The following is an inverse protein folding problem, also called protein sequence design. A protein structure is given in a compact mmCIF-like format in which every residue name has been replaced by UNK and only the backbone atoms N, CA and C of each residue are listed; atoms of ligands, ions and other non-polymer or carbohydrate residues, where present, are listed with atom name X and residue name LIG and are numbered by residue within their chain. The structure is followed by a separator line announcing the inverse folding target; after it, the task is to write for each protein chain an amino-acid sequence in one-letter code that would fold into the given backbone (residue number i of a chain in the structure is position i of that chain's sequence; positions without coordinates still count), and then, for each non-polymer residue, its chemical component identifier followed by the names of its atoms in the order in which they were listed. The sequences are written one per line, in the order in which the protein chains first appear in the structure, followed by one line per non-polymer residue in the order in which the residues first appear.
data_IF_132557323833
#
_entry.id   IF_132557323833
#
_cell.length_a   1.000
_cell.length_b   1.000
_cell.length_c   1.000
_cell.angle_alpha   90.00
_cell.angle_beta   90.00
_cell.angle_gamma   90.00
#
_symmetry.space_group_name_H-M   'P 1'
#
loop_
_entity.id
_entity.type
_entity.pdbx_description
1 polymer ?
#
# COMPACT_ATOMS: atom_id res chain seq x y z
N UNK A 1 17.58 -6.23 -29.25
CA UNK A 1 18.43 -6.17 -27.84
C UNK A 1 17.23 -5.01 -27.12
N UNK A 2 17.92 -3.83 -26.48
CA UNK A 2 17.42 -3.15 -26.07
C UNK A 2 16.36 -2.52 -26.26
N UNK A 3 16.43 -2.27 -27.36
CA UNK A 3 15.24 -1.04 -28.18
C UNK A 3 14.19 -2.21 -29.00
N UNK A 4 14.06 -3.78 -28.81
CA UNK A 4 13.08 -4.67 -28.51
C UNK A 4 12.12 -4.67 -27.73
N UNK A 5 12.33 -3.36 -26.37
CA UNK A 5 11.70 -3.46 -25.30
C UNK A 5 12.03 -4.42 -24.05
N UNK A 6 13.60 -4.39 -23.83
CA UNK A 6 14.26 -5.00 -22.82
C UNK A 6 14.07 -3.87 -21.53
N UNK A 7 13.77 -3.66 -20.22
CA UNK A 7 14.01 -2.76 -19.69
C UNK A 7 15.15 -2.50 -19.10
N UNK A 8 15.89 -3.69 -18.87
CA UNK A 8 17.22 -3.47 -18.29
C UNK A 8 18.43 -4.55 -18.59
N UNK A 9 19.46 -4.72 -18.93
CA UNK A 9 20.29 -5.83 -19.35
C UNK A 9 21.89 -6.04 -18.22
N UNK A 10 22.09 -7.04 -18.22
CA UNK A 10 23.32 -7.62 -17.78
C UNK A 10 24.31 -8.08 -18.51
N UNK A 11 25.51 -8.05 -18.60
CA UNK A 11 26.75 -8.64 -18.86
C UNK A 11 27.24 -9.77 -18.19
N UNK A 12 27.51 -10.76 -18.86
CA UNK A 12 28.42 -12.08 -17.89
C UNK A 12 29.74 -11.99 -18.03
N UNK A 13 30.27 -12.35 -16.62
CA UNK A 13 29.82 -12.11 -15.58
C UNK A 13 29.43 -11.34 -14.45
N UNK A 14 28.21 -12.08 -13.78
CA UNK A 14 27.47 -11.07 -12.95
C UNK A 14 27.30 -11.46 -11.46
N UNK A 15 26.95 -11.02 -10.59
CA UNK A 15 26.50 -11.18 -9.09
C UNK A 15 25.44 -11.63 -9.15
N UNK A 16 24.79 -12.65 -8.42
CA UNK A 16 23.87 -12.99 -7.59
C UNK A 16 22.95 -11.84 -6.80
N UNK A 17 24.02 -11.32 -6.18
CA UNK A 17 22.86 -9.85 -5.42
C UNK A 17 23.02 -9.03 -6.14
N UNK A 18 23.48 -8.47 -7.14
CA UNK A 18 23.55 -7.71 -7.71
C UNK A 18 22.18 -7.61 -9.11
N UNK A 19 22.18 -9.04 -9.25
CA UNK A 19 21.11 -9.38 -10.32
C UNK A 19 19.77 -9.17 -9.23
N UNK A 20 19.37 -9.43 -8.00
CA UNK A 20 18.79 -9.12 -7.12
C UNK A 20 18.38 -8.05 -6.81
N UNK A 21 19.19 -7.21 -6.51
CA UNK A 21 18.93 -5.88 -6.49
C UNK A 21 18.22 -5.05 -7.78
N UNK A 22 18.42 -5.56 -9.38
CA UNK A 22 17.82 -4.93 -10.07
C UNK A 22 16.52 -5.34 -10.20
N UNK A 23 16.19 -6.81 -10.12
CA UNK A 23 14.94 -7.06 -10.11
C UNK A 23 14.08 -6.14 -8.93
N UNK A 24 14.60 -5.75 -7.79
CA UNK A 24 13.75 -5.96 -6.46
C UNK A 24 13.31 -3.89 -6.91
N UNK A 25 14.56 -3.09 -7.89
CA UNK A 25 14.29 -1.90 -8.24
C UNK A 25 13.38 -1.58 -9.57
N UNK A 26 13.25 -2.85 -10.43
CA UNK A 26 12.58 -2.36 -11.70
C UNK A 26 10.97 -2.53 -10.62
N UNK A 27 10.49 -3.76 -9.80
CA UNK A 27 9.73 -3.84 -8.77
C UNK A 27 8.89 -3.05 -8.41
N UNK A 28 10.17 -2.14 -7.51
CA UNK A 28 9.85 -1.29 -6.91
C UNK A 28 9.15 -0.13 -8.03
N UNK A 29 10.01 0.02 -9.36
CA UNK A 29 9.25 1.16 -9.93
C UNK A 29 7.74 0.69 -10.74
N UNK A 30 7.67 -0.50 -10.66
CA UNK A 30 6.24 -0.68 -11.60
C UNK A 30 5.13 -0.82 -10.58
N UNK A 31 5.28 -1.21 -9.07
CA UNK A 31 4.55 -0.88 -7.95
C UNK A 31 4.56 0.75 -7.54
N UNK A 32 3.69 1.22 -8.57
CA UNK A 32 3.24 2.36 -8.12
C UNK A 32 2.98 3.16 -6.98
N UNK A 33 3.28 4.32 -6.34
CA UNK A 33 3.18 4.67 -5.29
C UNK A 33 1.86 4.20 -4.22
N UNK A 34 0.74 4.18 -5.18
CA UNK A 34 0.23 3.39 -4.39
C UNK A 34 -0.10 1.66 -4.22
N UNK A 35 0.72 0.91 -4.19
CA UNK A 35 0.78 -0.36 -3.64
C UNK A 35 0.62 -0.21 -1.78
N UNK A 36 1.83 0.91 -1.19
CA UNK A 36 1.57 0.58 0.10
C UNK A 36 0.27 1.51 0.58
N UNK A 37 -0.36 2.53 -0.20
CA UNK A 37 -1.47 2.53 0.24
C UNK A 37 -2.82 2.01 0.03
N UNK A 38 -2.46 0.83 -0.63
CA UNK A 38 -3.68 -0.38 -0.75
C UNK A 38 -3.21 -1.25 0.22
N UNK A 39 -1.81 -1.53 1.14
CA UNK A 39 -1.79 -2.16 1.98
C UNK A 39 -1.58 -1.41 3.18
N UNK A 40 -2.05 -0.31 3.31
CA UNK A 40 -2.02 0.71 4.62
C UNK A 40 -3.27 0.17 5.36
N UNK A 41 -2.65 -0.07 6.66
CA UNK A 41 -3.93 -1.73 7.60
C UNK A 41 -4.21 -0.48 8.59
N UNK A 42 -3.54 1.17 9.05
CA UNK A 42 -3.32 1.94 10.09
C UNK A 42 -4.24 3.01 9.45
N UNK A 43 -5.14 3.73 9.76
CA UNK A 43 -5.37 5.13 9.28
C UNK A 43 -5.36 6.53 10.32
N UNK A 44 -5.12 7.27 10.45
CA UNK A 44 -4.94 8.40 11.89
C UNK A 44 -6.25 9.24 10.99
N UNK A 45 -6.79 10.14 11.69
CA UNK A 45 -8.22 10.57 11.58
C UNK A 45 -8.37 11.51 12.68
N UNK A 46 -7.43 12.53 12.59
CA UNK A 46 -7.19 13.65 13.63
C UNK A 46 -7.28 12.77 15.01
N UNK A 47 -8.12 12.67 15.76
CA UNK A 47 -7.79 12.33 16.98
C UNK A 47 -8.02 10.37 17.26
N UNK A 48 -9.06 10.06 16.17
CA UNK A 48 -8.80 8.99 15.73
C UNK A 48 -8.06 7.91 15.36
N UNK A 49 -7.74 6.53 15.97
CA UNK A 49 -6.48 5.98 15.08
C UNK A 49 -7.72 4.50 15.17
N UNK A 50 -7.82 4.56 13.58
CA UNK A 50 -8.35 3.28 12.58
C UNK A 50 -7.29 2.24 12.36
N UNK A 51 -7.33 1.15 13.23
CA UNK A 51 -6.66 -0.12 12.72
C UNK A 51 -7.73 -1.10 11.68
N UNK A 52 -7.74 -1.08 11.00
CA UNK A 52 -8.75 -2.29 9.80
C UNK A 52 -8.22 -3.62 10.14
N UNK A 53 -7.30 -3.60 10.64
CA UNK A 53 -6.68 -5.51 10.94
C UNK A 53 -7.39 -6.14 12.21
N UNK A 54 -7.59 -4.92 13.43
CA UNK A 54 -8.01 -5.61 14.42
C UNK A 54 -9.82 -5.36 14.10
N UNK A 55 -10.09 -4.48 13.82
CA UNK A 55 -11.64 -3.82 13.39
C UNK A 55 -11.62 -2.85 14.44
N UNK A 56 -10.34 -1.82 14.76
CA UNK A 56 -10.25 -1.55 16.18
C UNK A 56 -10.52 0.42 15.34
N UNK A 57 -11.68 1.14 16.48
CA UNK A 57 -11.13 2.47 15.85
C UNK A 57 -11.06 3.29 17.83
N UNK A 58 -10.13 3.70 17.64
CA UNK A 58 -9.08 4.33 18.99
C UNK A 58 -9.01 5.78 19.37
N UNK A 59 -9.56 6.14 20.21
CA UNK A 59 -9.45 7.75 20.26
C UNK A 59 -9.13 7.74 22.04
N UNK A 60 -8.42 8.95 22.51
CA UNK A 60 -8.04 9.42 23.50
C UNK A 60 -9.15 8.84 24.70
N UNK A 61 -9.97 8.65 24.61
CA UNK A 61 -10.86 8.46 25.51
C UNK A 61 -12.22 7.06 25.67
N UNK A 62 -11.57 6.82 24.44
CA UNK A 62 -12.91 5.41 24.28
C UNK A 62 -12.03 4.53 22.90
N UNK A 63 -12.56 3.58 22.99
CA UNK A 63 -11.79 2.25 22.72
C UNK A 63 -13.28 1.75 21.82
N UNK A 64 -13.61 1.76 20.20
CA UNK A 64 -14.60 1.06 19.73
C UNK A 64 -14.23 -0.11 18.63
N UNK A 65 -14.54 -1.24 18.63
CA UNK A 65 -14.62 -1.93 17.91
C UNK A 65 -16.01 -1.97 16.93
N UNK A 66 -15.35 -2.49 15.62
CA UNK A 66 -15.84 -2.37 14.54
C UNK A 66 -16.54 -3.48 14.10
N UNK A 67 -17.77 -3.21 13.28
CA UNK A 67 -18.33 -4.57 12.42
C UNK A 67 -17.07 -4.86 11.17
N UNK A 68 -17.39 -5.64 10.53
CA UNK A 68 -16.58 -6.44 8.89
C UNK A 68 -16.73 -5.12 8.26
N UNK A 69 -18.34 -4.86 8.04
CA UNK A 69 -18.67 -4.08 6.75
C UNK A 69 -18.75 -2.50 7.47
N UNK A 70 -18.35 -2.36 8.74
CA UNK A 70 -17.73 -0.61 8.99
C UNK A 70 -16.47 -0.20 8.66
N UNK A 71 -15.65 -1.79 9.25
CA UNK A 71 -14.24 -1.22 8.93
C UNK A 71 -13.81 -1.23 7.46
N UNK A 72 -14.53 -2.18 6.34
CA UNK A 72 -14.33 -2.11 5.07
C UNK A 72 -14.86 -0.41 4.68
N UNK A 73 -15.89 -0.19 4.73
CA UNK A 73 -16.35 1.20 4.38
C UNK A 73 -15.56 2.25 4.90
N UNK A 74 -15.12 1.91 6.29
CA UNK A 74 -14.10 3.17 6.34
C UNK A 74 -12.85 3.01 5.78
N UNK A 75 -12.02 1.88 5.58
CA UNK A 75 -11.22 1.54 5.42
C UNK A 75 -11.17 2.03 3.53
N UNK A 76 -12.61 2.25 2.75
CA UNK A 76 -12.40 2.57 1.21
C UNK A 76 -12.71 4.13 1.92
N UNK A 77 -13.04 4.96 2.60
CA UNK A 77 -12.90 6.13 2.86
C UNK A 77 -11.74 6.60 2.73
N UNK A 78 -11.47 6.30 3.55
CA UNK A 78 -9.76 6.33 4.04
C UNK A 78 -9.03 6.51 2.54
N UNK A 79 -8.70 5.42 2.14
CA UNK A 79 -7.61 4.89 0.53
C UNK A 79 -8.66 6.15 -0.34
N UNK A 80 -9.64 6.57 -0.56
CA UNK A 80 -10.39 7.79 -0.90
C UNK A 80 -10.31 8.77 -0.59
N UNK A 81 -9.50 9.50 0.35
CA UNK A 81 -9.94 10.77 0.99
C UNK A 81 -9.93 11.89 -0.25
N UNK A 82 -10.87 12.86 0.37
CA UNK A 82 -11.23 13.93 -0.43
C UNK A 82 -12.19 13.88 -2.01
N UNK A 83 -12.65 12.46 -2.22
CA UNK A 83 -13.07 11.93 -3.72
C UNK A 83 -14.45 11.42 -3.04
N UNK A 84 -15.31 11.58 -4.24
CA UNK A 84 -17.04 11.53 -3.60
C UNK A 84 -17.16 9.87 -4.53
N UNK A 85 -17.46 8.95 -3.25
CA UNK A 85 -17.63 7.67 -3.88
C UNK A 85 -18.87 7.34 -3.93
N UNK A 86 -18.97 6.45 -5.49
CA UNK A 86 -20.33 6.45 -5.52
C UNK A 86 -21.37 5.05 -4.80
N UNK A 87 -22.34 5.02 -4.40
CA UNK A 87 -22.84 4.15 -3.40
C UNK A 87 -22.93 2.55 -4.69
#
# INVERSE_FOLDING_TARGET
GFKAGGDDYMTKPFSHEELLLRIEAILRRTRGQGEDERNRQSFELGDYTFDHRNLMLSHPEEERKLTRKEAEVLRLLCMHRDQVLTR
#
